data_IF_146631758770
#
_entry.id   IF_146631758770
#
_cell.length_a   1.000
_cell.length_b   1.000
_cell.length_c   1.000
_cell.angle_alpha   90.00
_cell.angle_beta   90.00
_cell.angle_gamma   90.00
#
_symmetry.space_group_name_H-M   'P 1'
#
loop_
_entity.id
_entity.type
_entity.pdbx_description
1 polymer ?
#
# COMPACT_ATOMS: atom_id res chain seq x y z
N UNK A 1 -44.03 29.30 -79.33
CA UNK A 1 -42.77 28.68 -80.33
C UNK A 1 -42.29 27.85 -79.36
N UNK A 2 -42.11 26.81 -78.63
CA UNK A 2 -41.36 25.44 -79.38
C UNK A 2 -40.44 26.25 -79.06
N UNK A 3 -39.28 25.02 -78.36
CA UNK A 3 -39.39 23.51 -77.91
C UNK A 3 -38.38 22.83 -76.91
N UNK A 4 -38.66 22.13 -75.67
CA UNK A 4 -38.08 20.77 -76.09
C UNK A 4 -36.87 20.42 -74.86
N UNK A 5 -37.02 19.28 -74.29
CA UNK A 5 -36.49 18.69 -72.84
C UNK A 5 -35.50 18.19 -73.43
N UNK A 6 -34.28 18.18 -72.58
CA UNK A 6 -33.67 16.70 -72.02
C UNK A 6 -33.66 16.21 -70.76
N UNK A 7 -34.03 15.34 -69.78
CA UNK A 7 -34.10 14.80 -68.31
C UNK A 7 -32.30 14.36 -68.38
N UNK A 8 -32.20 14.40 -67.31
CA UNK A 8 -31.18 13.47 -66.43
C UNK A 8 -31.88 13.06 -65.20
N UNK A 9 -31.80 12.07 -64.89
CA UNK A 9 -32.58 11.30 -63.53
C UNK A 9 -31.57 11.66 -62.15
N UNK A 10 -32.19 11.26 -61.11
CA UNK A 10 -31.44 11.12 -60.20
C UNK A 10 -30.14 9.59 -59.70
N UNK A 11 -29.11 10.16 -59.29
CA UNK A 11 -28.28 8.49 -58.96
C UNK A 11 -28.76 8.10 -57.98
N UNK A 12 -28.58 6.69 -58.44
CA UNK A 12 -29.24 5.24 -57.80
C UNK A 12 -28.75 5.48 -56.79
N UNK A 13 -29.45 4.60 -55.17
CA UNK A 13 -28.59 3.92 -54.44
C UNK A 13 -27.71 2.88 -53.82
N UNK A 14 -26.70 3.07 -53.87
CA UNK A 14 -25.58 2.01 -53.05
C UNK A 14 -26.49 1.12 -52.19
N UNK A 15 -27.16 0.13 -52.37
CA UNK A 15 -27.46 -1.39 -51.01
C UNK A 15 -26.50 -1.86 -51.14
N UNK A 16 -25.83 -1.99 -49.58
CA UNK A 16 -25.20 -3.34 -48.91
C UNK A 16 -25.71 -3.02 -47.60
N UNK A 17 -26.47 -3.40 -47.10
CA UNK A 17 -27.29 -3.97 -46.18
C UNK A 17 -27.54 -5.64 -46.26
N UNK A 18 -27.68 -6.47 -45.06
CA UNK A 18 -27.94 -7.57 -44.62
C UNK A 18 -27.29 -9.04 -45.30
N UNK A 19 -25.91 -9.30 -44.25
CA UNK A 19 -26.12 -10.74 -44.10
C UNK A 19 -26.41 -10.01 -42.10
N UNK A 20 -27.49 -10.00 -41.87
CA UNK A 20 -28.28 -11.06 -41.13
C UNK A 20 -27.48 -12.07 -40.09
N UNK A 21 -28.36 -11.96 -38.88
CA UNK A 21 -28.22 -12.73 -37.92
C UNK A 21 -27.22 -13.69 -36.93
N UNK A 22 -26.01 -13.20 -36.68
CA UNK A 22 -25.36 -14.05 -35.60
C UNK A 22 -25.27 -13.29 -34.43
N UNK A 23 -25.11 -12.67 -33.82
CA UNK A 23 -24.65 -12.18 -32.42
C UNK A 23 -25.34 -11.06 -31.78
N UNK A 24 -26.67 -11.83 -31.14
CA UNK A 24 -27.59 -11.05 -30.59
C UNK A 24 -27.85 -12.65 -29.13
N UNK A 25 -26.34 -12.89 -29.04
CA UNK A 25 -26.68 -14.20 -27.75
C UNK A 25 -25.43 -13.80 -26.84
N UNK A 26 -24.84 -12.76 -26.59
CA UNK A 26 -23.92 -12.57 -25.33
C UNK A 26 -23.86 -11.22 -24.45
N UNK A 27 -25.08 -10.79 -24.54
CA UNK A 27 -25.64 -9.93 -23.56
C UNK A 27 -25.75 -10.81 -22.76
N UNK A 28 -25.25 -11.21 -21.57
CA UNK A 28 -25.17 -11.56 -20.29
C UNK A 28 -23.86 -12.23 -19.68
N UNK A 29 -23.04 -11.99 -19.19
CA UNK A 29 -21.74 -12.66 -18.59
C UNK A 29 -20.42 -11.71 -18.58
N UNK A 30 -20.41 -10.52 -18.38
CA UNK A 30 -19.37 -9.75 -17.71
C UNK A 30 -19.29 -8.72 -16.39
N UNK A 31 -20.53 -9.62 -15.58
CA UNK A 31 -20.39 -9.66 -14.16
C UNK A 31 -19.44 -10.34 -13.11
N UNK A 32 -18.84 -11.33 -13.15
CA UNK A 32 -18.26 -12.61 -12.55
C UNK A 32 -16.67 -12.32 -13.36
N UNK A 33 -16.03 -11.13 -13.79
CA UNK A 33 -14.34 -11.23 -13.83
C UNK A 33 -14.23 -11.52 -12.24
N UNK A 34 -13.57 -12.50 -11.45
CA UNK A 34 -13.10 -12.41 -10.25
C UNK A 34 -11.85 -11.42 -10.64
N UNK A 35 -11.80 -10.12 -9.50
CA UNK A 35 -11.12 -9.27 -9.45
C UNK A 35 -9.72 -9.92 -9.44
N UNK A 36 -8.81 -9.43 -10.22
CA UNK A 36 -7.38 -9.72 -9.94
C UNK A 36 -6.76 -10.73 -8.49
N UNK A 37 -6.22 -11.21 -8.45
CA UNK A 37 -6.00 -11.32 -7.12
C UNK A 37 -4.84 -10.64 -6.36
N UNK A 38 -4.05 -9.46 -6.71
CA UNK A 38 -3.17 -8.88 -5.82
C UNK A 38 -3.80 -8.06 -4.82
N UNK A 39 -4.87 -8.25 -4.24
CA UNK A 39 -5.41 -7.72 -3.06
C UNK A 39 -5.59 -9.04 -1.30
N UNK A 40 -5.29 -10.40 -1.93
CA UNK A 40 -5.02 -11.13 -1.23
C UNK A 40 -3.23 -11.51 -1.26
N UNK A 41 -2.95 -11.42 0.11
CA UNK A 41 -1.92 -11.65 0.73
C UNK A 41 -0.57 -11.22 0.76
N UNK A 42 -0.90 -9.55 1.56
CA UNK A 42 0.43 -9.60 2.23
C UNK A 42 -0.07 -9.75 3.84
N UNK A 43 -1.16 -10.26 4.53
CA UNK A 43 -1.08 -9.62 5.30
C UNK A 43 -0.87 -11.17 6.09
N UNK A 44 -1.32 -12.55 5.10
CA UNK A 44 -1.49 -14.15 5.99
C UNK A 44 -0.59 -14.80 4.86
N UNK A 45 0.81 -13.76 4.43
CA UNK A 45 2.07 -14.58 4.19
C UNK A 45 3.11 -14.72 5.27
N UNK A 46 3.45 -15.83 5.63
CA UNK A 46 4.18 -16.62 6.15
C UNK A 46 5.96 -16.25 5.61
N UNK A 47 6.76 -15.21 5.96
CA UNK A 47 7.28 -15.12 5.50
C UNK A 47 8.62 -15.83 6.53
N UNK A 48 9.23 -16.77 5.44
CA UNK A 48 10.47 -17.79 6.15
C UNK A 48 12.16 -16.54 6.18
N UNK A 49 12.02 -16.23 7.34
CA UNK A 49 13.14 -14.83 7.83
C UNK A 49 14.01 -16.13 8.06
N UNK A 50 15.47 -15.34 7.54
CA UNK A 50 17.00 -16.36 7.60
C UNK A 50 16.73 -16.13 9.34
N UNK A 51 18.25 -17.24 9.71
CA UNK A 51 17.79 -17.50 11.21
C UNK A 51 19.05 -16.10 11.86
N UNK A 52 18.55 -15.41 12.80
CA UNK A 52 19.26 -13.79 13.38
C UNK A 52 20.94 -13.98 13.42
N UNK A 53 21.55 -15.72 13.69
CA UNK A 53 22.57 -15.97 13.51
C UNK A 53 23.58 -15.49 12.55
N UNK A 54 22.75 -15.43 11.21
CA UNK A 54 23.37 -14.73 10.58
C UNK A 54 23.04 -13.02 9.85
N UNK A 55 23.14 -12.53 11.30
CA UNK A 55 23.51 -11.17 11.70
C UNK A 55 24.93 -10.76 10.95
N UNK A 56 24.86 -10.10 9.89
CA UNK A 56 26.31 -9.18 9.92
C UNK A 56 26.34 -8.09 10.77
N UNK A 57 26.09 -7.38 10.91
CA UNK A 57 25.93 -5.97 11.89
C UNK A 57 24.46 -6.38 12.66
N UNK A 58 24.39 -5.91 13.42
CA UNK A 58 23.35 -4.86 14.66
C UNK A 58 23.80 -3.72 15.63
N UNK A 59 23.00 -3.01 15.39
CA UNK A 59 23.22 -1.44 16.00
C UNK A 59 22.01 -1.06 16.56
N UNK A 60 21.74 -0.57 17.29
CA UNK A 60 20.49 0.31 18.37
C UNK A 60 20.63 1.72 17.57
N UNK A 61 19.29 1.87 16.76
CA UNK A 61 19.89 3.87 16.51
C UNK A 61 17.90 4.62 17.06
N UNK A 62 17.99 5.15 17.84
CA UNK A 62 16.85 6.03 18.35
C UNK A 62 15.70 4.86 19.29
N UNK A 63 16.64 3.64 20.02
CA UNK A 63 15.95 2.60 20.71
C UNK A 63 15.03 1.65 19.56
N UNK A 64 15.54 2.10 18.30
CA UNK A 64 15.27 0.77 17.25
C UNK A 64 16.28 -0.30 17.26
N UNK A 65 16.44 -1.67 17.02
CA UNK A 65 17.03 -2.59 16.88
C UNK A 65 16.78 -2.91 14.98
N UNK A 66 18.47 -2.03 14.88
CA UNK A 66 18.96 -2.23 13.44
C UNK A 66 19.64 -3.38 12.95
N UNK A 67 19.34 -4.56 12.00
CA UNK A 67 19.84 -5.87 11.91
C UNK A 67 20.07 -5.37 10.26
N UNK A 68 21.71 -5.91 9.77
CA UNK A 68 22.25 -6.18 8.73
C UNK A 68 22.65 -7.67 8.26
N UNK A 69 21.83 -8.27 7.46
CA UNK A 69 21.97 -9.55 7.47
C UNK A 69 23.06 -9.98 6.15
N UNK A 70 24.09 -11.06 6.69
CA UNK A 70 25.25 -11.06 6.05
C UNK A 70 24.34 -11.27 4.35
N UNK A 71 24.76 -10.85 3.39
CA UNK A 71 24.55 -11.46 2.71
C UNK A 71 24.48 -12.49 1.62
N UNK A 72 23.59 -13.20 0.90
CA UNK A 72 23.27 -14.57 0.12
C UNK A 72 24.68 -15.18 -0.63
N UNK A 73 24.49 -16.00 -0.62
CA UNK A 73 26.02 -16.56 -1.10
C UNK A 73 25.60 -16.25 -2.98
N UNK A 74 26.36 -16.00 -3.56
CA UNK A 74 26.63 -15.61 -4.94
C UNK A 74 25.58 -16.68 -5.77
N UNK A 75 24.50 -15.95 -6.32
CA UNK A 75 23.08 -15.94 -6.62
C UNK A 75 22.74 -15.11 -8.19
N UNK A 76 22.08 -15.47 -8.70
CA UNK A 76 21.57 -14.51 -9.82
C UNK A 76 20.62 -13.68 -9.63
N UNK A 77 20.86 -12.76 -9.03
CA UNK A 77 20.27 -11.78 -8.73
C UNK A 77 19.54 -10.71 -9.54
N UNK A 78 18.31 -10.34 -9.72
CA UNK A 78 18.11 -9.44 -10.77
C UNK A 78 18.61 -7.80 -10.11
N UNK A 79 18.69 -7.25 -9.49
CA UNK A 79 19.57 -6.77 -9.15
C UNK A 79 21.03 -6.42 -8.41
N UNK A 80 21.79 -5.58 -8.62
CA UNK A 80 23.09 -5.60 -7.53
C UNK A 80 22.63 -5.27 -6.07
N UNK A 81 23.55 -6.30 -5.27
CA UNK A 81 22.68 -6.14 -3.32
C UNK A 81 23.84 -5.28 -3.03
N UNK A 82 23.02 -4.50 -2.33
CA UNK A 82 23.83 -3.53 -1.39
C UNK A 82 24.34 -4.42 -0.28
N UNK A 83 25.71 -3.33 -0.14
CA UNK A 83 26.13 -3.56 1.04
C UNK A 83 25.23 -3.65 2.84
N UNK A 84 25.37 -4.57 3.56
CA UNK A 84 24.61 -4.39 4.73
C UNK A 84 24.61 -3.39 5.43
N UNK A 85 25.66 -3.05 5.45
CA UNK A 85 26.40 -1.52 6.49
C UNK A 85 25.70 -0.48 6.30
N UNK A 86 26.06 -0.30 4.76
CA UNK A 86 25.89 0.90 4.08
C UNK A 86 23.93 0.89 3.89
N UNK A 87 23.41 0.02 3.64
CA UNK A 87 21.90 -0.10 3.88
C UNK A 87 21.37 0.09 5.10
N UNK A 88 21.69 -0.32 6.43
CA UNK A 88 21.30 -0.08 7.84
C UNK A 88 22.00 1.48 7.98
N UNK A 89 22.76 1.92 7.24
CA UNK A 89 23.09 3.59 7.49
C UNK A 89 21.25 3.95 7.08
N UNK A 90 21.91 3.84 5.73
CA UNK A 90 20.72 4.75 4.96
C UNK A 90 19.25 4.26 5.39
N UNK A 91 18.93 2.91 6.26
CA UNK A 91 17.92 2.72 7.05
C UNK A 91 18.10 3.84 8.35
N UNK A 92 19.24 4.33 9.38
CA UNK A 92 18.84 5.51 9.88
C UNK A 92 18.59 6.74 9.49
N UNK A 93 19.47 7.22 8.49
CA UNK A 93 18.87 8.54 7.90
C UNK A 93 17.05 8.29 7.38
N UNK A 94 16.45 7.30 6.75
CA UNK A 94 15.31 6.99 6.77
C UNK A 94 14.61 7.25 8.20
N UNK A 95 15.18 6.97 9.01
CA UNK A 95 14.20 7.01 10.15
C UNK A 95 14.34 8.41 11.03
N UNK A 96 15.57 8.86 11.05
CA UNK A 96 15.75 10.41 11.31
C UNK A 96 14.87 11.01 10.51
N UNK A 97 14.88 10.80 9.03
CA UNK A 97 13.82 11.76 8.41
C UNK A 97 12.28 12.03 8.73
N UNK A 98 11.76 10.62 9.31
CA UNK A 98 10.28 10.62 9.80
C UNK A 98 10.47 11.57 10.87
N UNK A 99 11.61 10.90 11.64
CA UNK A 99 11.57 11.77 13.24
C UNK A 99 11.17 13.46 12.81
N UNK A 100 12.60 14.25 12.15
CA UNK A 100 12.33 15.25 11.84
C UNK A 100 10.96 16.22 10.88
N UNK A 101 10.78 15.43 9.97
CA UNK A 101 9.92 15.61 9.21
C UNK A 101 8.46 15.52 9.37
N UNK A 102 7.81 14.68 10.23
CA UNK A 102 6.37 14.53 10.20
C UNK A 102 6.24 14.26 12.08
N UNK A 103 5.91 15.38 12.87
CA UNK A 103 5.73 15.16 13.78
C UNK A 103 4.76 14.21 14.45
N UNK A 104 3.71 13.84 13.53
CA UNK A 104 2.36 12.61 13.65
C UNK A 104 3.26 11.39 13.40
N UNK A 105 3.96 11.37 12.29
CA UNK A 105 4.83 9.51 12.14
C UNK A 105 5.77 9.69 13.91
N UNK A 106 6.46 10.46 14.03
CA UNK A 106 6.91 10.56 15.39
C UNK A 106 6.11 9.64 16.42
N UNK A 107 5.27 10.81 16.43
CA UNK A 107 4.25 9.92 17.51
C UNK A 107 3.94 8.59 17.23
N UNK A 108 3.67 8.32 16.38
CA UNK A 108 3.35 6.80 15.91
C UNK A 108 4.38 6.23 16.41
N UNK A 109 5.65 6.28 16.26
CA UNK A 109 6.96 5.68 16.37
C UNK A 109 7.29 5.27 17.77
N UNK A 110 7.08 6.89 18.49
CA UNK A 110 6.62 6.60 20.13
C UNK A 110 6.16 5.71 20.74
N UNK A 111 4.37 5.79 20.13
CA UNK A 111 3.83 4.97 20.78
C UNK A 111 4.14 3.19 20.58
N UNK A 112 4.30 3.28 19.61
CA UNK A 112 5.07 1.40 19.22
C UNK A 112 6.46 1.64 20.25
N UNK A 113 7.17 2.02 20.51
CA UNK A 113 8.38 2.01 21.40
C UNK A 113 8.04 1.45 22.78
N UNK A 114 7.34 2.90 23.27
CA UNK A 114 6.77 2.60 24.78
C UNK A 114 5.60 0.67 24.67
N UNK A 115 5.35 0.22 23.61
CA UNK A 115 4.11 -1.07 23.63
C UNK A 115 5.42 -2.07 23.60
N UNK A 116 6.48 -1.49 22.80
CA UNK A 116 7.51 -3.12 22.88
C UNK A 116 8.59 -2.63 21.77
N UNK A 117 9.52 -3.95 21.48
CA UNK A 117 10.77 -3.46 20.40
C UNK A 117 10.22 -3.22 19.29
N UNK A 118 10.98 -2.48 18.52
CA UNK A 118 10.91 -2.47 17.53
C UNK A 118 12.25 -2.52 16.26
N UNK A 119 11.89 -3.41 15.11
CA UNK A 119 13.04 -3.89 14.74
C UNK A 119 13.01 -3.94 13.74
N UNK A 120 14.37 -3.08 13.17
CA UNK A 120 14.14 -3.49 10.99
C UNK A 120 15.21 -4.00 10.44
N UNK A 121 15.29 -5.17 9.74
CA UNK A 121 15.91 -5.97 9.30
C UNK A 121 15.90 -5.41 7.94
N UNK A 122 17.71 -5.47 7.55
CA UNK A 122 17.88 -5.48 6.07
C UNK A 122 17.73 -6.48 5.79
N UNK A 123 17.77 -7.48 4.92
CA UNK A 123 17.77 -8.59 3.91
C UNK A 123 17.91 -8.98 2.40
N UNK A 124 18.85 -9.26 1.90
CA UNK A 124 18.82 -8.96 0.45
C UNK A 124 18.36 -10.50 -0.04
N UNK A 125 18.49 -11.57 0.59
CA UNK A 125 17.90 -12.60 0.65
C UNK A 125 16.00 -12.70 0.06
N UNK A 126 15.73 -11.07 1.25
CA UNK A 126 14.44 -10.83 1.23
C UNK A 126 13.37 -10.43 -0.55
N UNK A 127 12.31 -10.78 -0.67
CA UNK A 127 12.26 -12.07 -0.81
C UNK A 127 12.60 -13.45 -1.44
N UNK A 128 12.38 -14.80 -1.43
CA UNK A 128 13.23 -15.64 -1.32
C UNK A 128 12.78 -15.85 -3.14
N UNK A 129 11.67 -15.89 -3.39
CA UNK A 129 11.04 -15.99 -4.92
C UNK A 129 9.92 -14.90 -5.26
N UNK A 130 10.52 -13.97 -5.58
CA UNK A 130 9.14 -13.31 -6.37
C UNK A 130 9.30 -12.70 -7.83
N UNK A 131 9.05 -13.10 -8.84
CA UNK A 131 9.41 -12.96 -10.04
C UNK A 131 8.06 -11.90 -10.81
N UNK A 132 6.99 -11.73 -10.10
CA UNK A 132 5.87 -10.62 -10.17
C UNK A 132 5.38 -9.75 -9.40
N UNK A 133 6.49 -9.08 -8.43
CA UNK A 133 6.23 -8.14 -7.21
C UNK A 133 7.85 -7.91 -6.86
N UNK A 134 7.88 -6.64 -6.78
CA UNK A 134 8.79 -6.05 -6.20
C UNK A 134 8.34 -5.68 -4.61
N UNK A 135 9.00 -6.14 -3.49
CA UNK A 135 8.74 -6.04 -2.41
C UNK A 135 9.58 -4.89 -1.79
N UNK A 136 9.35 -3.90 -1.26
CA UNK A 136 10.42 -3.06 -1.05
C UNK A 136 10.58 -2.81 0.68
N UNK A 137 9.58 -2.98 1.38
CA UNK A 137 10.11 -3.88 2.59
C UNK A 137 8.61 -4.85 2.86
N UNK A 138 8.52 -5.05 4.24
CA UNK A 138 7.13 -5.61 4.98
C UNK A 138 7.15 -6.09 6.18
N UNK A 139 6.10 -5.62 6.65
CA UNK A 139 5.35 -5.52 8.59
C UNK A 139 5.50 -7.12 8.36
N UNK A 140 6.46 -7.68 9.64
CA UNK A 140 6.22 -9.19 10.12
C UNK A 140 5.77 -9.41 10.76
N UNK A 141 4.03 -10.05 11.15
CA UNK A 141 3.09 -10.78 12.31
C UNK A 141 3.95 -12.06 12.54
N UNK A 142 4.09 -12.04 13.96
CA UNK A 142 4.38 -13.55 14.99
C UNK A 142 5.41 -13.91 14.40
N UNK A 143 6.20 -13.60 13.67
CA UNK A 143 7.67 -14.15 13.67
C UNK A 143 8.52 -14.15 14.90
N UNK A 144 8.45 -12.85 15.42
CA UNK A 144 9.40 -12.72 16.58
C UNK A 144 8.14 -12.67 17.76
N UNK A 145 7.78 -13.71 18.55
CA UNK A 145 7.49 -13.94 20.43
C UNK A 145 7.84 -13.43 20.90
N UNK A 146 7.21 -12.07 22.26
CA UNK A 146 8.00 -11.44 23.14
C UNK A 146 8.31 -12.94 24.20
N UNK A 147 9.37 -12.92 24.82
CA UNK A 147 9.46 -13.85 25.73
C UNK A 147 8.79 -13.08 27.36
N UNK A 148 8.81 -11.76 27.53
CA UNK A 148 8.36 -11.09 28.16
C UNK A 148 6.59 -10.43 28.07
N UNK A 149 5.74 -10.63 27.15
CA UNK A 149 4.84 -10.04 26.75
C UNK A 149 4.31 -8.43 25.85
N UNK A 150 5.79 -8.29 25.72
CA UNK A 150 5.91 -6.95 24.60
C UNK A 150 5.71 -7.41 23.75
N UNK A 151 5.49 -6.58 22.78
CA UNK A 151 5.24 -6.82 20.88
C UNK A 151 5.96 -6.33 20.44
N UNK A 152 6.40 -7.07 19.62
CA UNK A 152 7.83 -7.21 18.59
C UNK A 152 6.87 -6.56 17.17
N UNK A 153 7.64 -5.45 17.05
CA UNK A 153 6.93 -4.96 16.19
C UNK A 153 8.29 -4.68 14.46
N UNK A 154 8.35 -5.77 13.59
CA UNK A 154 9.18 -5.88 12.73
C UNK A 154 9.73 -5.37 11.29
N UNK A 155 9.85 -5.28 10.82
CA UNK A 155 9.72 -4.50 9.62
C UNK A 155 11.34 -5.15 8.64
N UNK A 156 10.97 -5.94 7.50
CA UNK A 156 11.89 -6.31 6.58
C UNK A 156 12.12 -5.13 5.63
N UNK A 157 13.43 -4.71 5.61
CA UNK A 157 13.93 -4.48 4.34
C UNK A 157 14.52 -5.02 3.35
N UNK A 158 14.05 -4.84 2.15
CA UNK A 158 14.39 -6.37 0.97
C UNK A 158 15.69 -5.69 0.54
N UNK A 159 16.18 -6.03 -1.02
CA UNK A 159 17.31 -5.70 -1.71
C UNK A 159 17.03 -4.79 -2.29
N UNK A 160 15.60 -4.89 -2.78
CA UNK A 160 14.91 -3.32 -3.51
C UNK A 160 14.74 -2.18 -3.07
N UNK A 161 14.25 -2.34 -1.69
CA UNK A 161 14.44 -1.38 -0.81
C UNK A 161 15.84 -0.41 -0.40
N UNK A 162 16.53 -1.63 -0.09
CA UNK A 162 18.14 -1.06 -0.04
C UNK A 162 18.87 -0.22 -1.10
N UNK A 163 18.36 -0.27 -2.27
CA UNK A 163 18.49 0.64 -3.24
C UNK A 163 17.90 1.96 -3.58
N UNK A 164 16.51 2.30 -2.55
CA UNK A 164 15.89 3.34 -2.79
C UNK A 164 16.44 4.69 -1.95
N UNK A 165 16.07 5.74 -2.38
CA UNK A 165 16.43 7.03 -1.69
C UNK A 165 16.08 6.88 -0.07
N UNK A 166 16.36 7.41 1.20
CA UNK A 166 16.15 7.29 2.36
C UNK A 166 14.84 8.24 2.36
N UNK A 167 14.58 9.35 1.83
CA UNK A 167 13.01 9.83 1.70
C UNK A 167 12.27 9.23 0.85
N UNK A 168 11.95 8.59 0.22
CA UNK A 168 11.72 7.26 -0.25
C UNK A 168 11.09 6.10 0.61
N UNK A 169 12.50 5.58 1.18
CA UNK A 169 12.26 4.61 2.22
C UNK A 169 11.71 4.82 3.24
N UNK A 170 11.58 6.29 4.07
CA UNK A 170 10.98 6.61 4.77
C UNK A 170 9.47 6.90 4.75
N UNK A 171 9.38 7.09 3.54
CA UNK A 171 7.94 6.80 3.76
C UNK A 171 7.21 5.41 3.68
N UNK A 172 7.75 4.32 2.84
CA UNK A 172 7.66 2.86 3.06
C UNK A 172 7.61 2.32 4.44
N UNK A 173 8.79 2.97 5.21
CA UNK A 173 8.81 2.80 6.64
C UNK A 173 8.05 2.86 7.55
N UNK A 174 6.87 4.36 6.95
CA UNK A 174 5.91 5.02 7.61
C UNK A 174 4.98 3.94 7.60
N UNK A 175 4.40 3.61 6.26
CA UNK A 175 3.59 2.39 5.85
C UNK A 175 3.86 1.11 6.45
N UNK A 176 4.63 0.50 6.41
CA UNK A 176 5.21 -0.72 7.16
C UNK A 176 4.93 -0.35 8.37
N UNK A 177 6.33 0.30 9.12
CA UNK A 177 5.85 0.07 10.71
C UNK A 177 5.14 0.90 11.48
N UNK A 178 4.85 2.04 10.80
CA UNK A 178 3.37 2.71 11.92
C UNK A 178 2.28 2.40 11.36
N UNK A 179 2.05 2.43 10.07
CA UNK A 179 0.81 1.95 9.63
C UNK A 179 0.31 0.45 10.00
N UNK A 180 0.95 -0.58 9.83
CA UNK A 180 1.12 -1.99 10.18
C UNK A 180 1.28 -2.26 11.46
N UNK A 181 2.23 -1.18 12.27
CA UNK A 181 2.55 -1.47 13.58
C UNK A 181 1.52 -0.94 14.91
N UNK A 182 0.77 0.02 14.27
CA UNK A 182 -0.27 0.61 15.13
C UNK A 182 -1.76 -0.45 15.08
N UNK A 183 -1.72 -0.90 13.98
CA UNK A 183 -2.76 -2.17 13.83
C UNK A 183 -2.21 -3.18 14.78
N UNK A 184 -1.13 -3.34 14.60
CA UNK A 184 -0.79 -4.57 15.53
C UNK A 184 -1.24 -4.39 16.84
N UNK A 185 -0.83 -3.15 17.36
CA UNK A 185 -0.95 -2.52 18.74
C UNK A 185 -2.67 -2.99 18.56
N UNK A 186 -3.49 -2.42 18.17
CA UNK A 186 -4.85 -2.37 17.86
C UNK A 186 -5.31 -3.69 18.22
N UNK A 187 -4.73 -5.02 17.85
CA UNK A 187 -5.02 -6.37 18.06
C UNK A 187 -6.08 -6.46 16.76
N UNK A 188 -5.64 -6.04 15.36
CA UNK A 188 -6.46 -5.87 14.42
C UNK A 188 -6.34 -7.28 12.96
N UNK A 189 -4.70 -7.47 13.07
CA UNK A 189 -4.61 -8.43 12.63
C UNK A 189 -5.01 -9.99 12.46
N UNK A 190 -6.13 -10.66 11.42
CA UNK A 190 -7.02 -11.41 11.78
C UNK A 190 -8.34 -11.27 11.90
N UNK A 191 -8.28 -10.24 12.65
CA UNK A 191 -9.50 -9.68 12.93
C UNK A 191 -10.37 -8.68 12.15
N UNK A 192 -9.66 -8.10 11.06
CA UNK A 192 -10.11 -7.05 9.99
C UNK A 192 -9.60 -7.51 8.52
N UNK A 193 -10.39 -6.72 7.65
CA UNK A 193 -10.22 -7.36 6.53
C UNK A 193 -8.91 -6.66 5.74
N UNK A 194 -7.72 -7.24 5.09
CA UNK A 194 -6.47 -6.63 4.66
C UNK A 194 -6.66 -5.60 3.89
N UNK A 195 -7.30 -5.29 3.46
CA UNK A 195 -8.37 -3.91 2.66
C UNK A 195 -8.21 -2.65 3.18
N UNK A 196 -8.57 -2.89 4.54
CA UNK A 196 -8.60 -2.22 5.58
C UNK A 196 -7.78 -1.69 6.35
N UNK A 197 -6.73 -2.72 6.38
CA UNK A 197 -5.66 -2.43 7.15
C UNK A 197 -4.63 -1.96 5.87
N UNK A 198 -4.58 -2.25 4.91
CA UNK A 198 -3.48 -1.60 3.53
C UNK A 198 -4.05 -0.11 3.53
N UNK A 199 -5.41 0.36 3.54
CA UNK A 199 -5.62 1.55 3.57
C UNK A 199 -5.27 2.81 4.57
N UNK A 200 -5.38 2.09 5.80
CA UNK A 200 -5.21 2.97 6.91
C UNK A 200 -3.07 3.19 6.62
N UNK A 201 -2.92 1.80 6.51
CA UNK A 201 -1.04 2.08 6.13
C UNK A 201 -0.87 2.80 4.97
N UNK A 202 -1.42 2.80 4.03
CA UNK A 202 -1.30 3.86 2.54
C UNK A 202 -1.40 5.14 3.37
N UNK A 203 -2.80 5.42 4.06
CA UNK A 203 -3.11 6.72 4.25
C UNK A 203 -1.71 7.24 5.43
N UNK A 204 -1.20 6.81 6.41
CA UNK A 204 0.14 6.89 6.76
C UNK A 204 1.26 7.26 5.71
N UNK A 205 1.02 6.46 4.70
CA UNK A 205 2.20 6.87 3.71
C UNK A 205 2.04 8.24 2.97
N UNK A 206 1.15 8.48 2.82
CA UNK A 206 0.49 9.75 2.26
C UNK A 206 0.90 11.00 2.97
N UNK A 207 0.82 10.69 4.41
CA UNK A 207 0.48 11.83 5.30
C UNK A 207 2.32 11.96 5.43
N UNK A 208 3.16 11.29 5.43
CA UNK A 208 4.39 11.64 5.37
C UNK A 208 4.95 11.82 3.93
N UNK A 209 4.86 12.02 3.11
CA UNK A 209 4.86 12.17 1.85
C UNK A 209 4.78 13.36 1.82
N UNK A 210 3.40 13.88 2.07
CA UNK A 210 2.89 15.34 2.07
C UNK A 210 3.63 16.39 3.17
N UNK A 211 4.09 15.56 4.42
CA UNK A 211 4.97 16.33 5.83
C UNK A 211 6.36 16.59 5.24
N UNK A 212 7.05 15.38 4.15
CA UNK A 212 7.99 15.62 3.66
C UNK A 212 8.04 16.49 2.24
N UNK A 213 6.85 17.25 2.02
CA UNK A 213 6.79 18.27 0.80
C UNK A 213 7.42 17.71 -0.73
N UNK A 214 7.16 15.90 -0.93
CA UNK A 214 7.87 15.27 -1.55
C UNK A 214 6.91 15.56 -2.69
N UNK A 215 7.28 15.68 -4.22
CA UNK A 215 6.63 15.58 -5.41
C UNK A 215 4.84 15.04 -5.51
N UNK A 216 4.18 15.67 -5.33
CA UNK A 216 2.81 15.36 -5.45
C UNK A 216 2.34 14.88 -7.06
N UNK A 217 2.84 15.06 -8.04
CA UNK A 217 2.68 14.99 -9.59
C UNK A 217 3.33 14.50 -10.56
N UNK A 218 4.28 13.86 -9.50
CA UNK A 218 5.05 12.50 -9.89
C UNK A 218 4.50 11.47 -10.55
N UNK A 219 4.90 10.21 -12.10
CA UNK A 219 3.56 9.48 -12.30
C UNK A 219 3.72 8.60 -11.28
N UNK A 220 4.58 8.23 -10.56
CA UNK A 220 4.58 7.35 -9.38
C UNK A 220 3.60 7.72 -8.29
N UNK A 221 3.58 9.15 -7.84
CA UNK A 221 2.60 9.65 -6.81
C UNK A 221 1.30 9.38 -7.52
N UNK A 222 0.96 9.92 -8.59
CA UNK A 222 -0.46 9.52 -9.12
C UNK A 222 -0.60 8.36 -8.84
N UNK A 223 -0.02 7.82 -9.63
CA UNK A 223 0.19 5.94 -9.81
C UNK A 223 -0.29 5.18 -8.12
N UNK A 224 0.38 5.37 -7.36
CA UNK A 224 0.19 5.63 -6.07
C UNK A 224 -1.04 5.68 -5.45
N UNK A 225 -1.44 7.15 -5.56
CA UNK A 225 -3.21 8.13 -5.11
C UNK A 225 -4.08 6.73 -6.40
N UNK A 226 -3.94 6.95 -7.07
CA UNK A 226 -5.11 6.44 -8.04
C UNK A 226 -5.00 4.68 -7.13
N UNK A 227 -4.34 4.04 -6.65
CA UNK A 227 -4.09 2.48 -6.61
C UNK A 227 -5.11 2.96 -4.87
N UNK A 228 -4.72 3.80 -4.19
CA UNK A 228 -4.92 3.74 -2.78
C UNK A 228 -6.27 4.35 -2.63
N UNK A 229 -6.58 5.13 -4.02
CA UNK A 229 -8.00 6.16 -3.77
C UNK A 229 -8.77 4.57 -4.63
N UNK A 230 -8.64 4.63 -5.78
CA UNK A 230 -9.85 3.62 -6.71
C UNK A 230 -9.64 2.28 -5.93
N UNK A 231 -8.68 1.60 -5.09
CA UNK A 231 -8.68 -0.05 -4.74
C UNK A 231 -8.49 -0.43 -3.85
N UNK A 232 -7.84 0.21 -2.76
CA UNK A 232 -7.84 0.07 -1.79
C UNK A 232 -8.52 0.92 -0.53
N UNK A 233 -8.54 1.83 -0.61
CA UNK A 233 -9.57 2.74 0.25
C UNK A 233 -10.95 3.00 -0.74
N UNK A 234 -11.07 2.83 -1.62
CA UNK A 234 -12.16 2.93 -2.00
C UNK A 234 -13.97 2.61 -1.09
N UNK A 235 -14.06 1.80 -0.58
CA UNK A 235 -15.17 1.87 0.79
C UNK A 235 -14.64 3.32 2.10
N UNK A 236 -13.72 3.05 2.50
CA UNK A 236 -12.89 4.09 3.29
C UNK A 236 -13.78 5.34 2.21
N UNK A 237 -13.12 6.22 1.06
CA UNK A 237 -13.88 7.18 0.41
C UNK A 237 -15.21 7.28 0.41
N UNK A 238 -15.81 6.12 0.15
CA UNK A 238 -17.22 6.38 -0.01
C UNK A 238 -17.97 7.02 1.37
N UNK A 239 -17.66 6.37 2.76
CA UNK A 239 -18.23 6.38 3.81
C UNK A 239 -17.43 8.19 4.00
N UNK A 240 -16.38 8.63 3.71
CA UNK A 240 -15.68 10.27 3.77
C UNK A 240 -17.04 10.78 3.06
N UNK A 241 -17.25 10.74 1.51
CA UNK A 241 -17.46 11.45 0.78
C UNK A 241 -19.16 11.69 1.25
N UNK A 242 -19.81 10.99 2.52
CA UNK A 242 -21.04 10.77 3.00
C UNK A 242 -21.30 11.24 4.09
N UNK A 243 -20.03 11.63 4.96
CA UNK A 243 -20.52 12.58 6.79
C UNK A 243 -19.39 13.16 6.28
N UNK A 244 -18.53 13.61 5.34
CA UNK A 244 -17.91 14.96 5.30
C UNK A 244 -17.74 15.41 3.62
N UNK A 245 -18.44 15.45 3.56
CA UNK A 245 -18.53 15.69 1.96
C UNK A 245 -17.33 16.78 1.40
N UNK A 246 -16.89 17.85 2.15
CA UNK A 246 -16.28 18.89 2.57
C UNK A 246 -14.83 18.17 2.50
N UNK A 247 -14.43 17.81 3.23
CA UNK A 247 -13.26 16.76 3.12
C UNK A 247 -13.10 16.03 2.29
N UNK A 248 -13.46 14.86 1.61
CA UNK A 248 -13.74 14.58 0.09
C UNK A 248 -13.35 15.49 -1.14
N UNK A 249 -13.82 16.73 -1.27
CA UNK A 249 -13.57 17.80 -2.25
C UNK A 249 -11.98 18.34 -2.11
N UNK A 250 -11.89 18.56 -0.75
CA UNK A 250 -10.04 18.86 -0.29
C UNK A 250 -9.26 17.47 -0.57
N UNK A 251 -9.40 16.33 0.00
CA UNK A 251 -8.59 15.05 -0.95
C UNK A 251 -9.13 15.41 -2.38
N UNK A 252 -10.08 14.84 -2.89
CA UNK A 252 -9.31 15.38 -4.65
C UNK A 252 -8.98 16.66 -4.95
N UNK A 253 -9.08 17.35 -4.15
CA UNK A 253 -8.09 18.50 -5.25
C UNK A 253 -6.78 18.41 -4.22
N UNK A 254 -6.12 17.39 -3.63
CA UNK A 254 -4.85 17.24 -3.19
C UNK A 254 -4.63 18.26 -2.18
N UNK A 255 -5.23 19.04 -1.92
CA UNK A 255 -5.11 20.01 -0.49
C UNK A 255 -5.59 19.67 0.69
N UNK A 256 -5.62 19.11 1.23
CA UNK A 256 -6.44 18.52 2.91
C UNK A 256 -5.02 18.26 3.54
N UNK A 257 -5.47 17.91 5.02
CA UNK A 257 -4.83 17.70 5.95
C UNK A 257 -4.76 16.47 6.01
N UNK A 258 -3.96 15.09 6.03
CA UNK A 258 -4.13 14.13 6.47
C UNK A 258 -3.98 13.47 7.31
N UNK A 259 -3.69 14.31 8.90
CA UNK A 259 -3.89 13.60 10.11
C UNK A 259 -5.79 13.77 10.32
N UNK A 260 -6.28 14.79 9.30
CA UNK A 260 -7.61 14.88 9.69
C UNK A 260 -8.63 13.46 9.14
N UNK A 261 -8.18 13.01 7.92
CA UNK A 261 -8.50 12.20 7.37
C UNK A 261 -7.57 10.59 8.28
N UNK A 262 -6.45 10.74 9.01
CA UNK A 262 -6.06 9.45 9.65
C UNK A 262 -7.24 9.20 11.03
N UNK A 263 -7.89 10.66 11.47
CA UNK A 263 -8.64 10.35 12.43
C UNK A 263 -10.27 9.98 11.92
N UNK A 264 -10.39 10.60 10.79
CA UNK A 264 -12.06 9.73 10.04
C UNK A 264 -11.53 8.82 10.00
N UNK A 265 -10.86 7.60 9.70
CA UNK A 265 -10.49 6.71 9.47
C UNK A 265 -10.93 5.44 10.82
N UNK A 266 -10.63 6.03 12.60
CA UNK A 266 -10.78 5.49 13.49
C UNK A 266 -12.50 5.14 13.36
N UNK A 267 -13.36 6.61 13.13
CA UNK A 267 -14.67 6.81 13.05
C UNK A 267 -15.05 5.63 12.13
N UNK A 268 -14.21 5.61 10.52
CA UNK A 268 -15.10 4.64 10.25
C UNK A 268 -14.76 3.24 10.41
N UNK A 269 -13.93 2.41 10.76
CA UNK A 269 -13.47 1.54 11.31
C UNK A 269 -14.10 1.23 12.78
N UNK A 270 -14.47 1.70 13.67
CA UNK A 270 -15.16 1.53 14.40
C UNK A 270 -17.28 1.86 13.64
N UNK A 271 -17.08 2.12 12.81
CA UNK A 271 -18.75 1.79 12.17
C UNK A 271 -18.79 0.69 11.70
N UNK A 272 -17.80 -0.36 10.81
CA UNK A 272 -17.46 -0.98 10.38
C UNK A 272 -17.90 -1.93 11.12
N UNK A 273 -17.19 -1.79 12.45
CA UNK A 273 -17.08 -3.23 12.73
C UNK A 273 -18.46 -3.37 13.96
N UNK A 274 -18.95 -1.85 14.39
CA UNK A 274 -20.27 -2.35 15.05
C UNK A 274 -21.09 -2.97 14.14
N UNK A 275 -21.66 -2.86 12.89
CA UNK A 275 -22.00 -3.27 11.94
C UNK A 275 -22.08 -4.69 11.60
N UNK A 276 -20.20 -5.10 11.57
CA UNK A 276 -20.20 -6.80 11.99
C UNK A 276 -20.59 -7.25 12.96
N UNK A 277 -20.61 -6.95 14.15
CA UNK A 277 -21.03 -7.48 15.30
C UNK A 277 -22.50 -7.68 15.21
N UNK A 278 -23.51 -7.03 14.76
CA UNK A 278 -24.97 -6.90 14.24
C UNK A 278 -25.07 -8.26 13.23
N UNK A 279 -24.27 -8.19 12.33
CA UNK A 279 -24.56 -9.15 10.84
C UNK A 279 -24.41 -11.00 11.98
N UNK A 280 -22.99 -10.61 12.74
CA UNK A 280 -22.99 -12.14 13.50
C UNK A 280 -24.01 -12.05 14.81
N UNK A 281 -25.07 -11.43 15.14
CA UNK A 281 -26.13 -11.56 15.87
C UNK A 281 -27.27 -11.66 15.21
N UNK A 282 -27.37 -12.33 14.13
CA UNK A 282 -28.49 -12.54 13.31
C UNK A 282 -28.88 -13.93 13.06
N UNK A 283 -29.62 -14.86 14.06
CA UNK A 283 -29.49 -15.89 14.18
C UNK A 283 -29.51 -16.69 12.78
#
# INVERSE_FOLDING_TARGET
MTASARRRGPPLPSSRRLSLLAALAATLFILTAPAPGWAQNLVDTVWRLRPMTLAALREAHRGIDLVGMQLPPKADFDIPLADPAATVAKIKAAVDRVLQTSPVAARGLDTLSKAGQIRIIYDAAFPERSLSRVIIAAFLVGEFQPQDGKRDFTVIVSRFGANWPADELAAVLVHELIGHGLQRLKNRFGNDRPIDLECEARLWQQLYITDAGMPQDTQEMVAFRRTTDRRVCHDFRRYVRHIRPDLMRQWDSGRFLMSEIIDLFDDYYVTIRKGRKKLKQKP
#
